data_IF_044689838604
#
_entry.id   IF_044689838604
#
_cell.length_a   1.000
_cell.length_b   1.000
_cell.length_c   1.000
_cell.angle_alpha   90.00
_cell.angle_beta   90.00
_cell.angle_gamma   90.00
#
_symmetry.space_group_name_H-M   'P 1'
#
loop_
_entity.id
_entity.type
_entity.pdbx_description
1 polymer ?
#
# COMPACT_ATOMS: atom_id res chain seq x y z
N UNK A 1 2.06 -39.15 -0.42
CA UNK A 1 3.53 -39.09 0.52
C UNK A 1 4.56 -38.55 -0.16
N UNK A 2 4.87 -36.82 0.59
CA UNK A 2 5.06 -36.18 1.11
C UNK A 2 4.93 -34.82 0.85
N UNK A 3 4.35 -33.84 0.97
CA UNK A 3 4.53 -32.47 1.35
C UNK A 3 3.92 -31.93 1.88
N UNK A 4 2.59 -31.93 2.11
CA UNK A 4 1.57 -31.44 2.90
C UNK A 4 2.20 -30.92 3.82
N UNK A 5 3.10 -32.03 4.69
CA UNK A 5 3.55 -31.98 6.39
C UNK A 5 4.80 -30.48 6.28
N UNK A 6 5.37 -30.44 5.22
CA UNK A 6 6.29 -29.31 5.35
C UNK A 6 6.06 -27.61 4.76
N UNK A 7 4.53 -27.44 3.98
CA UNK A 7 3.79 -26.78 3.91
C UNK A 7 3.23 -26.06 4.95
N UNK A 8 2.54 -27.09 6.07
CA UNK A 8 1.57 -26.67 6.94
C UNK A 8 2.75 -26.36 8.10
N UNK A 9 3.73 -27.13 8.15
CA UNK A 9 4.33 -26.62 9.24
C UNK A 9 4.96 -24.76 8.84
N UNK A 10 5.29 -24.79 7.94
CA UNK A 10 5.58 -23.46 7.18
C UNK A 10 4.63 -22.50 7.62
N UNK A 11 3.85 -22.65 7.08
CA UNK A 11 2.06 -21.72 7.53
C UNK A 11 2.15 -21.67 8.67
N UNK A 12 2.12 -22.78 9.59
CA UNK A 12 2.29 -22.23 11.22
C UNK A 12 3.16 -21.81 11.72
N UNK A 13 4.22 -21.74 10.80
CA UNK A 13 5.46 -21.15 11.54
C UNK A 13 5.33 -19.13 11.35
N UNK A 14 4.90 -19.18 10.01
CA UNK A 14 4.62 -17.67 9.08
C UNK A 14 3.31 -17.12 10.02
N UNK A 15 1.89 -17.98 10.79
CA UNK A 15 1.19 -17.17 11.37
C UNK A 15 1.74 -17.12 13.02
N UNK A 16 2.69 -17.73 13.69
CA UNK A 16 2.83 -17.96 14.61
C UNK A 16 3.96 -16.61 15.01
N UNK A 17 4.68 -16.09 13.90
CA UNK A 17 5.42 -15.16 13.64
C UNK A 17 4.27 -13.58 13.52
N UNK A 18 3.39 -13.81 12.55
CA UNK A 18 2.20 -12.37 12.76
C UNK A 18 1.38 -12.47 14.18
N UNK A 19 1.46 -13.48 15.13
CA UNK A 19 0.37 -13.51 16.45
C UNK A 19 1.34 -12.78 17.47
N UNK A 20 2.96 -13.05 17.45
CA UNK A 20 3.86 -12.37 18.38
C UNK A 20 4.42 -10.79 17.74
N UNK A 21 4.08 -10.82 16.91
CA UNK A 21 4.32 -9.29 15.80
C UNK A 21 3.92 -8.34 16.47
N UNK A 22 4.46 -7.26 17.02
CA UNK A 22 3.99 -5.64 17.21
C UNK A 22 3.12 -5.84 16.16
N UNK A 23 1.83 -4.22 17.20
CA UNK A 23 0.73 -3.75 15.60
C UNK A 23 1.79 -2.99 14.87
N UNK A 24 2.37 -2.69 15.02
CA UNK A 24 3.45 -1.55 13.58
C UNK A 24 4.38 -2.30 13.08
N UNK A 25 4.92 -3.41 13.30
CA UNK A 25 5.53 -4.72 12.64
C UNK A 25 4.48 -5.31 11.53
N UNK A 26 3.13 -5.92 11.64
CA UNK A 26 2.08 -6.09 11.58
C UNK A 26 1.40 -5.23 10.38
N UNK A 27 1.77 -3.59 10.88
CA UNK A 27 1.49 -2.76 9.45
C UNK A 27 1.92 -2.59 8.52
N UNK A 28 3.38 -2.37 9.03
CA UNK A 28 4.42 -3.14 7.97
C UNK A 28 4.61 -3.82 6.77
N UNK A 29 4.49 -4.61 7.43
CA UNK A 29 4.45 -6.16 6.78
C UNK A 29 3.41 -6.60 5.93
N UNK A 30 2.12 -5.75 5.99
CA UNK A 30 1.05 -5.73 5.40
C UNK A 30 1.13 -4.65 4.12
N UNK A 31 2.21 -3.25 4.75
CA UNK A 31 1.89 -2.54 3.53
C UNK A 31 2.60 -2.87 2.56
N UNK A 32 4.18 -3.64 2.40
CA UNK A 32 4.75 -4.63 1.82
C UNK A 32 3.76 -5.15 0.36
N UNK A 33 2.76 -5.53 1.09
CA UNK A 33 2.21 -6.46 0.15
C UNK A 33 1.37 -5.75 -0.79
N UNK A 34 0.55 -4.97 0.12
CA UNK A 34 -0.42 -4.08 -0.19
C UNK A 34 0.02 -3.05 -1.14
N UNK A 35 0.72 -2.73 -1.57
CA UNK A 35 1.87 -1.65 -1.44
C UNK A 35 1.84 -2.71 -3.34
N UNK A 36 2.53 -4.17 -2.83
CA UNK A 36 2.62 -4.43 -4.28
C UNK A 36 1.54 -4.88 -5.16
N UNK A 37 0.26 -5.11 -4.48
CA UNK A 37 -1.03 -5.00 -5.30
C UNK A 37 -1.22 -4.42 -6.10
N UNK A 38 -1.18 -2.88 -5.01
CA UNK A 38 -1.36 -1.95 -6.11
C UNK A 38 -0.61 -1.51 -7.21
N UNK A 39 0.09 -1.69 -7.39
CA UNK A 39 1.16 -1.54 -8.32
C UNK A 39 1.33 -2.43 -9.41
N UNK A 40 0.65 -3.31 -9.07
CA UNK A 40 -0.11 -4.61 -10.17
C UNK A 40 -1.69 -3.71 -10.68
N UNK A 41 -2.19 -3.41 -9.80
CA UNK A 41 -3.59 -2.35 -10.35
C UNK A 41 -3.06 -1.36 -11.30
N UNK A 42 -2.08 -0.72 -10.77
CA UNK A 42 -1.61 0.55 -11.77
C UNK A 42 -0.56 -0.24 -13.31
N UNK A 43 -0.27 -0.83 -13.12
CA UNK A 43 0.14 -1.93 -14.34
C UNK A 43 -0.94 -2.20 -15.47
N UNK A 44 -1.93 -2.68 -14.59
CA UNK A 44 -2.92 -3.35 -15.18
C UNK A 44 -4.05 -2.11 -16.09
N UNK A 45 -3.81 -0.81 -15.37
CA UNK A 45 -4.88 0.31 -16.04
C UNK A 45 -3.47 0.63 -17.29
N UNK A 46 -2.57 1.10 -16.76
CA UNK A 46 -1.49 1.29 -17.77
C UNK A 46 -1.74 0.84 -19.17
N UNK A 47 -1.41 -0.98 -19.03
CA UNK A 47 -1.63 -1.61 -20.13
C UNK A 47 -3.00 -1.77 -21.00
N UNK A 48 -3.65 -1.33 -20.14
CA UNK A 48 -5.66 -1.56 -21.24
C UNK A 48 -5.54 0.28 -21.77
N UNK A 49 -4.61 1.22 -21.25
CA UNK A 49 -4.45 2.32 -21.91
C UNK A 49 -5.43 3.08 -21.96
N UNK A 50 -6.88 3.08 -21.59
CA UNK A 50 -8.02 4.04 -20.92
C UNK A 50 -7.44 4.45 -19.41
N UNK A 51 -6.93 5.60 -19.59
CA UNK A 51 -6.64 5.69 -18.25
C UNK A 51 -7.92 6.97 -17.30
N UNK A 52 -8.63 7.12 -18.20
CA UNK A 52 -9.97 7.96 -17.58
C UNK A 52 -9.27 9.15 -16.74
N UNK A 53 -8.43 9.76 -17.39
CA UNK A 53 -7.57 11.08 -16.76
C UNK A 53 -8.81 12.04 -16.38
N UNK A 54 -9.00 12.29 -14.75
CA UNK A 54 -9.48 13.93 -14.20
C UNK A 54 -8.83 14.41 -13.85
N UNK A 55 -8.87 16.11 -14.61
CA UNK A 55 -8.39 17.24 -13.67
C UNK A 55 -8.57 17.75 -12.73
N UNK A 56 -8.23 17.59 -11.46
CA UNK A 56 -8.75 18.08 -10.25
C UNK A 56 -8.58 19.75 -9.94
N UNK A 57 -7.55 20.24 -10.98
CA UNK A 57 -6.97 21.94 -10.41
C UNK A 57 -7.76 22.67 -11.03
N UNK A 58 -7.72 23.93 -9.97
CA UNK A 58 -8.79 25.10 -9.73
C UNK A 58 -8.32 26.21 -11.30
N UNK A 59 -9.74 26.36 -11.44
CA UNK A 59 -9.34 27.57 -12.65
C UNK A 59 -8.02 28.55 -12.63
N UNK A 60 -7.02 28.35 -13.65
CA UNK A 60 -5.55 28.41 -13.48
C UNK A 60 -5.04 28.21 -12.67
N UNK A 61 -5.16 27.39 -11.93
CA UNK A 61 -3.87 26.06 -11.39
C UNK A 61 -3.28 25.52 -12.56
N UNK A 62 -1.83 24.95 -12.23
CA UNK A 62 -1.82 23.74 -12.58
C UNK A 62 -2.17 22.88 -12.93
N UNK A 63 -2.16 21.70 -14.03
CA UNK A 63 -2.74 20.53 -14.68
C UNK A 63 -2.52 19.80 -12.92
N UNK A 64 -3.37 19.03 -12.62
CA UNK A 64 -3.87 18.23 -11.11
C UNK A 64 -4.35 17.14 -11.99
N UNK A 65 -3.41 16.41 -12.79
CA UNK A 65 -4.35 14.81 -13.02
C UNK A 65 -4.12 13.64 -12.37
N UNK A 66 -5.38 12.96 -12.10
CA UNK A 66 -6.17 11.68 -11.45
C UNK A 66 -6.39 10.53 -12.80
N UNK A 67 -5.94 9.56 -12.56
CA UNK A 67 -6.16 8.25 -13.32
C UNK A 67 -7.08 7.70 -12.61
N UNK A 68 -8.02 6.56 -13.60
CA UNK A 68 -8.64 5.41 -12.57
C UNK A 68 -7.27 4.42 -11.71
N UNK A 69 -5.78 4.50 -12.65
CA UNK A 69 -4.73 4.10 -11.43
C UNK A 69 -4.49 4.48 -10.05
N UNK A 70 -5.11 6.25 -9.97
CA UNK A 70 -4.42 5.99 -8.74
C UNK A 70 -5.74 5.85 -8.01
N UNK A 71 -6.75 6.05 -8.72
CA UNK A 71 -8.12 5.73 -7.64
C UNK A 71 -8.58 4.59 -7.26
N UNK A 72 -8.18 3.35 -8.29
CA UNK A 72 -8.12 2.10 -8.17
C UNK A 72 -7.06 1.51 -6.53
N UNK A 73 -6.03 2.11 -7.15
CA UNK A 73 -4.66 1.90 -6.14
C UNK A 73 -5.25 1.69 -4.98
N UNK A 74 -5.61 3.48 -4.27
CA UNK A 74 -5.77 4.17 -3.24
C UNK A 74 -6.88 3.20 -2.61
N UNK A 75 -7.83 3.04 -3.41
CA UNK A 75 -9.35 1.93 -3.20
C UNK A 75 -8.52 0.83 -2.17
N UNK A 76 -7.89 -0.13 -3.12
CA UNK A 76 -7.12 -1.72 -2.66
C UNK A 76 -6.34 -1.47 -1.14
N UNK A 77 -5.74 -0.18 -1.37
CA UNK A 77 -4.98 -0.03 -0.21
C UNK A 77 -5.58 0.66 1.00
N UNK A 78 -6.44 1.44 1.18
CA UNK A 78 -7.26 2.17 1.89
C UNK A 78 -8.23 0.63 2.51
N UNK A 79 -8.77 -0.49 1.44
CA UNK A 79 -9.78 -1.11 2.04
C UNK A 79 -8.93 -2.32 3.03
N UNK A 80 -8.04 -2.93 1.99
CA UNK A 80 -7.16 -3.30 2.69
C UNK A 80 -6.64 -3.30 4.44
N UNK A 81 -6.09 -2.02 4.35
CA UNK A 81 -5.38 -2.08 5.71
C UNK A 81 -6.66 -1.27 6.58
N UNK A 82 -7.56 -1.10 6.16
CA UNK A 82 -8.60 -1.01 6.83
C UNK A 82 -9.59 -2.18 7.58
N UNK A 83 -9.73 -3.31 6.55
CA UNK A 83 -10.19 -4.25 7.16
C UNK A 83 -9.42 -5.02 7.93
N UNK A 84 -8.18 -5.36 7.68
CA UNK A 84 -7.05 -6.33 8.59
C UNK A 84 -6.90 -5.11 9.98
N UNK A 85 -6.96 -4.00 10.24
CA UNK A 85 -6.30 -3.39 11.46
C UNK A 85 -7.88 -2.41 11.62
N UNK A 86 -8.27 -2.75 12.81
CA UNK A 86 -9.48 -1.66 13.19
C UNK A 86 -8.63 -0.73 13.83
N UNK A 87 -9.31 0.70 14.02
CA UNK A 87 -8.62 1.75 14.58
C UNK A 87 -7.48 2.76 14.18
N UNK A 88 -7.29 2.07 13.12
CA UNK A 88 -5.98 2.73 12.23
C UNK A 88 -7.26 4.02 11.84
N UNK A 89 -6.27 5.38 11.64
CA UNK A 89 -6.84 6.48 10.54
C UNK A 89 -5.96 6.33 9.31
N UNK A 90 -6.50 6.86 8.31
CA UNK A 90 -5.82 6.79 6.65
C UNK A 90 -6.54 8.19 6.12
N UNK A 91 -5.56 8.36 5.75
CA UNK A 91 -5.81 9.82 5.26
C UNK A 91 -5.08 9.33 3.32
N UNK A 92 -5.98 9.32 2.63
CA UNK A 92 -5.39 9.27 1.05
C UNK A 92 -5.42 10.67 0.43
N UNK A 93 -4.67 10.75 -0.52
CA UNK A 93 -4.44 12.12 -1.36
C UNK A 93 -5.58 12.43 -2.38
N UNK A 94 -6.05 11.08 -2.36
CA UNK A 94 -7.44 11.25 -3.89
C UNK A 94 -8.70 11.11 -2.89
N UNK A 95 -9.54 12.27 -3.59
CA UNK A 95 -11.06 12.31 -2.93
C UNK A 95 -11.75 11.39 -3.23
N UNK A 96 -11.75 11.24 -4.58
CA UNK A 96 -12.37 10.14 -5.24
C UNK A 96 -11.80 8.86 -5.63
N UNK A 97 -12.32 7.30 -5.22
CA UNK A 97 -11.75 5.96 -5.49
C UNK A 97 -12.68 5.00 -6.30
N UNK A 98 -12.46 4.81 -6.95
CA UNK A 98 -13.00 3.72 -7.65
C UNK A 98 -12.43 1.94 -7.02
N UNK A 99 -13.71 0.93 -6.72
CA UNK A 99 -13.96 0.16 -6.37
C UNK A 99 -13.20 -1.14 -7.56
N UNK A 100 -12.14 -1.56 -6.96
CA UNK A 100 -11.45 -2.93 -7.51
C UNK A 100 -11.52 -4.29 -7.62
N UNK A 101 -12.61 -4.76 -6.33
CA UNK A 101 -12.86 -5.59 -5.50
C UNK A 101 -11.77 -6.50 -5.65
N UNK A 102 -10.81 -6.18 -5.26
CA UNK A 102 -9.73 -6.43 -4.73
C UNK A 102 -9.47 -5.98 -3.36
N UNK A 103 -8.59 -7.37 -2.42
CA UNK A 103 -8.17 -6.95 -0.96
C UNK A 103 -6.82 -7.64 -1.12
N UNK A 104 -5.84 -6.96 -0.51
CA UNK A 104 -4.54 -8.33 -0.45
C UNK A 104 -4.58 -8.49 1.51
N UNK A 105 -4.27 -9.27 1.33
CA UNK A 105 -4.47 -9.78 2.92
C UNK A 105 -2.92 -10.50 3.34
N UNK A 106 -2.28 -10.72 2.50
CA UNK A 106 -1.06 -11.45 2.88
C UNK A 106 0.05 -9.87 3.01
N UNK A 107 1.24 -11.12 3.83
CA UNK A 107 2.40 -9.61 4.39
C UNK A 107 3.58 -10.46 4.26
N UNK A 108 4.72 -9.68 4.51
CA UNK A 108 5.75 -9.92 4.17
C UNK A 108 6.35 -10.11 5.52
N UNK A 109 6.48 -11.96 5.65
CA UNK A 109 7.37 -12.42 6.54
C UNK A 109 8.94 -12.23 6.88
N UNK A 110 9.17 -11.17 5.88
CA UNK A 110 10.53 -10.72 6.21
C UNK A 110 11.09 -9.99 7.17
N UNK A 111 9.32 -8.95 7.20
CA UNK A 111 9.30 -7.80 7.75
C UNK A 111 9.21 -8.31 9.08
N UNK A 112 8.34 -9.55 9.64
CA UNK A 112 8.22 -10.12 10.69
C UNK A 112 9.15 -10.72 11.58
N UNK A 113 10.55 -11.11 10.90
CA UNK A 113 11.68 -11.38 10.76
C UNK A 113 12.63 -10.15 11.83
N UNK A 114 12.09 -9.12 11.69
CA UNK A 114 12.63 -8.11 12.13
C UNK A 114 11.92 -7.41 13.31
N UNK A 115 11.03 -8.07 14.06
CA UNK A 115 10.70 -7.85 14.97
C UNK A 115 11.45 -7.69 16.46
N UNK A 116 12.58 -8.80 16.65
CA UNK A 116 13.10 -8.88 17.60
C UNK A 116 14.30 -7.47 17.74
N UNK A 117 14.43 -6.92 16.56
CA UNK A 117 15.34 -5.81 16.35
C UNK A 117 14.89 -3.97 16.21
N UNK A 118 13.30 -4.04 16.58
CA UNK A 118 12.36 -2.99 16.50
C UNK A 118 12.69 -2.83 18.04
N UNK A 119 12.79 -1.06 18.51
CA UNK A 119 12.99 -0.59 19.78
C UNK A 119 11.44 -1.23 20.64
N UNK A 120 11.65 -0.78 21.58
CA UNK A 120 10.61 -1.01 22.48
C UNK A 120 9.25 -0.22 22.59
N UNK A 121 9.91 1.35 21.97
CA UNK A 121 8.76 2.40 21.86
C UNK A 121 7.95 2.40 20.95
N UNK A 122 8.86 1.58 19.48
CA UNK A 122 8.37 1.07 18.30
C UNK A 122 6.96 0.17 18.59
N UNK A 123 7.42 -1.17 19.38
CA UNK A 123 6.32 -1.96 19.84
C UNK A 123 5.15 -1.44 20.25
N UNK A 124 5.39 -0.38 21.43
CA UNK A 124 4.18 -0.15 22.34
C UNK A 124 3.36 0.53 21.32
N UNK A 125 3.63 1.40 20.29
CA UNK A 125 2.62 1.97 19.03
C UNK A 125 1.62 1.20 19.50
N UNK A 126 0.57 1.61 19.14
CA UNK A 126 -1.40 1.19 19.17
C UNK A 126 -1.59 2.09 18.09
N UNK A 127 -2.61 0.97 17.39
CA UNK A 127 -3.54 1.27 15.92
C UNK A 127 -4.47 3.10 16.22
N UNK A 128 -4.61 3.40 17.51
CA UNK A 128 -5.09 4.54 17.42
C UNK A 128 -3.82 5.76 17.80
N UNK A 129 -2.59 5.45 17.47
CA UNK A 129 -1.45 6.15 18.14
C UNK A 129 -1.29 6.50 16.24
N UNK A 130 -1.11 6.00 15.53
CA UNK A 130 -1.02 5.68 14.11
C UNK A 130 -2.08 6.50 13.04
N UNK A 131 -1.22 7.59 12.42
CA UNK A 131 -1.79 8.04 10.77
C UNK A 131 -1.36 7.57 10.00
N UNK A 132 -1.86 6.61 8.84
CA UNK A 132 -1.50 5.95 7.73
C UNK A 132 -1.81 7.38 6.54
N UNK A 133 -0.76 8.46 5.73
CA UNK A 133 -0.94 8.99 4.73
C UNK A 133 -0.41 7.99 3.43
N UNK A 134 -1.52 8.16 2.52
CA UNK A 134 -1.38 6.93 1.46
C UNK A 134 -1.28 8.30 0.16
N UNK A 135 -0.17 8.30 -0.65
CA UNK A 135 -0.03 8.42 -2.22
C UNK A 135 -0.22 7.07 -2.91
N UNK A 136 -1.42 7.04 -3.53
CA UNK A 136 -1.35 5.79 -4.07
C UNK A 136 -0.01 5.70 -5.65
N UNK A 137 -0.09 7.11 -5.89
CA UNK A 137 0.70 6.89 -7.67
C UNK A 137 1.40 8.21 -7.34
N UNK A 138 2.36 8.26 -7.37
CA UNK A 138 3.72 9.23 -7.52
C UNK A 138 3.82 9.89 -8.77
N UNK A 139 3.68 10.91 -9.48
CA UNK A 139 4.03 11.07 -10.88
C UNK A 139 3.01 10.54 -11.69
N UNK A 140 1.54 11.17 -11.78
CA UNK A 140 0.35 10.83 -12.30
C UNK A 140 0.48 11.23 -14.17
N UNK A 141 1.29 12.44 -14.01
CA UNK A 141 1.52 13.19 -15.21
C UNK A 141 2.58 12.59 -15.93
N UNK A 142 3.45 11.66 -15.29
CA UNK A 142 4.31 11.09 -16.34
C UNK A 142 3.50 9.50 -16.50
N UNK A 143 3.37 9.09 -15.70
CA UNK A 143 2.21 7.59 -16.35
C UNK A 143 1.25 8.22 -17.13
N UNK A 144 0.34 9.46 -17.37
CA UNK A 144 -0.35 10.05 -17.95
C UNK A 144 0.41 10.21 -19.40
N UNK A 145 1.69 11.00 -19.84
CA UNK A 145 2.17 10.96 -20.54
C UNK A 145 2.63 9.80 -21.73
N UNK A 146 2.92 8.84 -20.35
CA UNK A 146 4.17 7.70 -20.90
C UNK A 146 3.16 6.39 -21.48
N UNK A 147 1.75 6.56 -21.09
CA UNK A 147 0.82 5.74 -21.86
C UNK A 147 0.29 6.51 -22.72
N UNK A 148 0.21 7.04 -23.03
CA UNK A 148 -0.20 8.01 -24.27
C UNK A 148 0.60 8.32 -25.65
N UNK A 149 2.15 8.11 -25.13
CA UNK A 149 3.37 7.88 -25.65
C UNK A 149 3.34 6.37 -25.96
N UNK A 150 2.83 5.64 -25.47
CA UNK A 150 3.43 3.96 -25.46
C UNK A 150 5.01 3.69 -25.00
N UNK A 151 5.12 4.62 -23.88
CA UNK A 151 6.40 4.21 -23.26
C UNK A 151 6.66 3.73 -22.00
N UNK A 152 7.54 3.12 -21.70
CA UNK A 152 7.63 2.85 -20.29
C UNK A 152 7.77 4.32 -18.99
N UNK A 153 7.08 4.07 -18.23
CA UNK A 153 7.18 4.99 -16.84
C UNK A 153 7.40 4.78 -15.71
N UNK A 154 8.30 4.68 -14.91
CA UNK A 154 8.63 4.96 -13.32
C UNK A 154 6.91 5.36 -12.82
N UNK A 155 6.69 4.98 -11.22
CA UNK A 155 5.67 5.35 -10.29
C UNK A 155 6.04 4.72 -9.23
N UNK A 156 5.64 5.71 -7.80
CA UNK A 156 6.08 5.16 -7.03
C UNK A 156 4.46 4.90 -6.25
N UNK A 157 4.38 3.97 -5.29
CA UNK A 157 3.24 4.15 -3.95
C UNK A 157 3.96 4.24 -2.31
N UNK A 158 3.60 5.53 -2.14
CA UNK A 158 3.97 5.86 -0.88
C UNK A 158 2.79 5.89 0.31
N UNK A 159 3.39 5.06 1.54
CA UNK A 159 2.63 4.92 2.59
C UNK A 159 3.67 6.18 3.88
N UNK A 160 3.23 6.44 4.16
CA UNK A 160 3.52 7.33 5.75
C UNK A 160 2.96 6.37 6.57
N UNK A 161 3.27 6.47 7.70
CA UNK A 161 3.31 6.34 9.24
C UNK A 161 4.10 7.50 10.11
N UNK A 162 3.29 7.93 11.01
CA UNK A 162 3.34 9.01 11.99
C UNK A 162 2.45 8.07 12.84
N UNK A 163 3.28 7.54 14.12
CA UNK A 163 2.92 7.74 15.62
C UNK A 163 4.07 7.55 16.80
N UNK A 164 3.78 8.24 17.66
CA UNK A 164 4.78 8.84 18.85
C UNK A 164 5.98 9.16 18.62
N UNK A 165 6.23 10.02 17.63
CA UNK A 165 7.29 10.22 17.17
C UNK A 165 8.15 9.42 16.63
N UNK A 166 7.88 8.84 15.95
CA UNK A 166 8.28 7.64 14.82
C UNK A 166 7.30 7.94 13.41
N UNK A 167 8.55 7.87 12.38
CA UNK A 167 8.54 7.85 11.11
C UNK A 167 8.60 6.68 10.38
N UNK A 168 7.66 5.95 9.75
CA UNK A 168 7.91 5.18 9.05
C UNK A 168 7.46 5.52 7.36
N UNK A 169 8.15 5.01 6.27
CA UNK A 169 8.00 5.11 5.25
C UNK A 169 8.16 4.04 4.00
N UNK A 170 6.67 3.61 3.26
CA UNK A 170 7.37 2.45 2.26
C UNK A 170 7.08 3.05 0.95
N UNK A 171 7.95 2.94 0.29
CA UNK A 171 8.20 3.11 -0.93
C UNK A 171 8.22 1.42 -1.67
N UNK A 172 7.18 1.77 -2.80
CA UNK A 172 8.07 0.78 -4.07
C UNK A 172 8.17 1.52 -5.35
N UNK A 173 8.97 1.48 -5.94
CA UNK A 173 9.48 1.88 -7.61
C UNK A 173 9.25 0.62 -8.28
N UNK A 174 8.13 0.89 -9.48
CA UNK A 174 8.18 -0.43 -10.10
C UNK A 174 8.44 -0.06 -11.85
#
# INVERSE_FOLDING_TARGET
>A
MIIKDGLDLFVMHETDMWNKASFLTRLVASSIRVSEAAGNIIKNVMAGGDLKIVDKSADGEPADPQTEADRRAQFLIVKSLTERFSGIHIIGEEDITSDCHSIENAFSSDVLRLEDEISPDLKSIKPEDVVVWVDPLDGTSEVALAVKNKNESGFFITLFFLGKGAYIDVHKMR
#
